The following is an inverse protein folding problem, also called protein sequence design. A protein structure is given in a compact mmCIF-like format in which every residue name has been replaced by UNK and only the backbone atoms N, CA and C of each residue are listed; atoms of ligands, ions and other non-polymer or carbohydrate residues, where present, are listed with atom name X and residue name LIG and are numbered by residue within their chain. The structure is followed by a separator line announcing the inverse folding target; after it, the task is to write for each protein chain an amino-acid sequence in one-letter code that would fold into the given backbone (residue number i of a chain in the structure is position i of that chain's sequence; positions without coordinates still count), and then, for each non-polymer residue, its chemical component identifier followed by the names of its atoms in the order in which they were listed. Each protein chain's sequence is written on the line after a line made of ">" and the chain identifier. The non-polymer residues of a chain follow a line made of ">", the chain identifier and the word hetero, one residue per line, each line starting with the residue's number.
data_IF_985766387934
#
_entry.id   IF_985766387934
#
_cell.length_a   1.000
_cell.length_b   1.000
_cell.length_c   1.000
_cell.angle_alpha   90.00
_cell.angle_beta   90.00
_cell.angle_gamma   90.00
#
_symmetry.space_group_name_H-M   'P 1'
#
loop_
_entity.id
_entity.type
_entity.pdbx_description
1 polymer ?
#
# COMPACT_ATOMS: atom_id res chain seq x y z
N UNK A 1 14.28 21.00 -11.21
CA UNK A 1 14.47 20.71 -10.12
C UNK A 1 14.77 19.29 -9.38
N UNK A 2 16.11 18.43 -9.01
CA UNK A 2 15.95 16.88 -8.54
C UNK A 2 14.60 16.75 -7.14
N UNK A 3 13.66 15.78 -7.22
CA UNK A 3 12.64 15.53 -6.08
C UNK A 3 13.06 14.39 -5.38
N UNK A 4 13.43 14.39 -4.57
CA UNK A 4 13.59 13.34 -3.21
C UNK A 4 12.11 13.10 -2.62
N UNK A 5 11.79 11.86 -2.47
CA UNK A 5 10.93 11.33 -1.31
C UNK A 5 11.00 10.41 -0.50
N UNK A 6 10.44 10.88 0.83
CA UNK A 6 11.00 9.42 1.79
C UNK A 6 9.42 8.99 2.09
N UNK A 7 9.51 8.13 2.84
CA UNK A 7 8.24 7.16 2.77
C UNK A 7 8.27 6.49 3.84
N UNK A 8 7.48 6.59 5.10
CA UNK A 8 7.62 5.38 6.42
C UNK A 8 6.91 4.61 5.58
N UNK A 9 7.17 3.51 5.42
CA UNK A 9 6.84 1.79 4.78
C UNK A 9 5.90 1.65 5.86
N UNK A 10 6.45 1.41 7.09
CA UNK A 10 5.50 0.24 8.50
C UNK A 10 4.17 1.03 8.89
N UNK A 11 4.33 1.99 9.12
CA UNK A 11 2.93 2.99 9.39
C UNK A 11 1.89 3.04 7.69
N UNK A 12 2.93 3.50 6.57
CA UNK A 12 1.97 3.75 5.34
C UNK A 12 1.23 2.37 5.08
N UNK A 13 1.98 1.04 4.96
CA UNK A 13 1.14 -0.50 5.06
C UNK A 13 0.29 -0.94 6.00
N UNK A 14 0.30 -0.53 7.36
CA UNK A 14 -0.25 -0.79 8.13
C UNK A 14 -1.71 -0.13 8.41
N UNK A 15 -1.82 0.85 7.82
CA UNK A 15 -2.78 1.78 7.37
C UNK A 15 -4.03 1.51 6.03
N UNK A 16 -2.77 0.45 5.06
CA UNK A 16 -3.33 0.33 4.13
C UNK A 16 -3.77 -1.07 4.15
N UNK A 17 -3.85 -1.73 5.62
CA UNK A 17 -4.20 -3.25 5.53
C UNK A 17 -5.60 -3.08 6.32
N UNK A 18 -5.86 -2.09 7.13
CA UNK A 18 -6.69 -1.88 7.93
C UNK A 18 -8.17 -0.84 7.43
N UNK A 19 -7.21 0.03 5.92
CA UNK A 19 -8.39 0.99 5.45
C UNK A 19 -9.16 0.13 4.22
N UNK A 20 -8.52 -1.31 3.48
CA UNK A 20 -9.38 -1.88 2.61
C UNK A 20 -10.32 -3.09 3.37
N UNK A 21 -11.07 -3.71 2.70
CA UNK A 21 -11.46 -5.05 2.86
C UNK A 21 -10.55 -6.14 2.53
N UNK A 22 -11.00 -7.21 2.96
CA UNK A 22 -9.97 -8.40 2.75
C UNK A 22 -10.40 -8.26 0.93
N UNK A 23 -9.00 -8.70 0.79
CA UNK A 23 -8.72 -9.33 -0.36
C UNK A 23 -7.63 -10.10 -0.70
N UNK A 24 -7.85 -10.77 -1.69
CA UNK A 24 -6.81 -12.22 -2.29
C UNK A 24 -6.55 -13.12 -3.44
N UNK A 25 -5.76 -13.06 -3.66
CA UNK A 25 -5.45 -13.96 -4.73
C UNK A 25 -6.85 -15.35 -4.90
N UNK A 26 -6.69 -16.13 -6.07
CA UNK A 26 -7.35 -17.08 -6.15
C UNK A 26 -6.86 -17.86 -5.40
N UNK A 27 -5.57 -17.91 -5.14
CA UNK A 27 -5.19 -19.27 -4.44
C UNK A 27 -5.21 -18.69 -2.61
N UNK A 28 -5.73 -17.58 -2.33
CA UNK A 28 -6.70 -17.03 -0.92
C UNK A 28 -5.01 -16.40 -0.27
N UNK A 29 -3.94 -16.09 -1.11
CA UNK A 29 -3.37 -15.50 -0.42
C UNK A 29 -3.72 -13.58 0.06
N UNK A 30 -3.40 -12.93 0.88
CA UNK A 30 -4.13 -12.01 1.25
C UNK A 30 -3.38 -10.72 0.35
N UNK A 31 -3.71 -9.26 0.02
CA UNK A 31 -3.41 -8.73 -1.01
C UNK A 31 -3.75 -7.34 -0.81
N UNK A 32 -4.26 -7.02 0.26
CA UNK A 32 -5.35 -5.93 0.57
C UNK A 32 -3.89 -4.94 0.86
N UNK A 33 -3.20 -5.44 1.76
CA UNK A 33 -2.40 -4.25 2.63
C UNK A 33 -1.58 -3.85 1.12
N UNK A 34 -0.74 -4.88 0.68
CA UNK A 34 0.12 -4.63 -1.09
C UNK A 34 -0.67 -3.55 -1.83
N UNK A 35 -1.73 -3.81 -2.30
CA UNK A 35 -2.56 -3.23 -2.94
C UNK A 35 -3.08 -1.47 -2.71
N UNK A 36 -3.11 -1.27 -1.33
CA UNK A 36 -3.51 -0.07 -0.71
C UNK A 36 -2.10 0.43 -0.72
N UNK A 37 -0.93 0.07 -0.05
CA UNK A 37 -0.16 0.70 -0.13
C UNK A 37 0.62 1.00 -1.51
N UNK A 38 0.67 0.06 -2.70
CA UNK A 38 1.06 0.78 -3.73
C UNK A 38 0.54 2.24 -4.38
N UNK A 39 -1.30 1.59 -4.36
CA UNK A 39 -2.02 2.80 -4.83
C UNK A 39 -1.86 4.30 -4.20
N UNK A 40 -1.48 3.91 -3.06
CA UNK A 40 -1.16 5.26 -2.23
C UNK A 40 0.17 5.97 -2.88
N UNK A 41 1.47 4.68 -2.98
CA UNK A 41 2.75 5.30 -3.63
C UNK A 41 2.29 6.06 -5.10
N UNK A 42 1.22 5.57 -6.07
CA UNK A 42 0.85 5.66 -7.50
C UNK A 42 0.62 6.91 -7.35
N UNK A 43 -0.36 7.60 -6.22
CA UNK A 43 -0.84 8.82 -5.93
C UNK A 43 0.16 9.50 -5.45
N UNK A 44 1.47 9.45 -5.16
CA UNK A 44 2.30 10.80 -4.60
C UNK A 44 3.17 11.18 -5.53
N UNK A 45 4.05 10.35 -6.46
CA UNK A 45 4.49 10.16 -7.36
C UNK A 45 3.58 11.13 -8.90
#
# INVERSE_FOLDING_TARGET
>A
MPSLWLVDGSHTIFRAYHALPHLSTRQGVPTNAVYGFTTMLLRAI
#
